data_IF_438132097195
#
_entry.id   IF_438132097195
#
_cell.length_a   1.000
_cell.length_b   1.000
_cell.length_c   1.000
_cell.angle_alpha   90.00
_cell.angle_beta   90.00
_cell.angle_gamma   90.00
#
_symmetry.space_group_name_H-M   'P 1'
#
loop_
_entity.id
_entity.type
_entity.pdbx_description
1 polymer ?
#
# COMPACT_ATOMS: atom_id res chain seq x y z
N UNK A 1 -22.44 19.56 10.56
CA UNK A 1 -21.36 19.25 10.71
C UNK A 1 -20.57 18.27 9.75
N UNK A 2 -20.12 19.02 8.59
CA UNK A 2 -19.20 18.00 7.85
C UNK A 2 -17.83 18.03 8.53
N UNK A 3 -17.43 16.84 8.63
CA UNK A 3 -15.91 16.59 9.21
C UNK A 3 -15.33 16.19 7.20
N UNK A 4 -14.32 17.01 6.90
CA UNK A 4 -13.35 16.29 6.02
C UNK A 4 -12.28 15.44 6.55
N UNK A 5 -12.30 14.04 6.02
CA UNK A 5 -11.27 13.96 6.01
C UNK A 5 -10.69 13.87 5.08
N UNK A 6 -9.19 14.52 5.04
CA UNK A 6 -8.15 14.34 3.62
C UNK A 6 -6.70 13.47 4.80
N UNK A 7 -6.61 12.32 3.97
CA UNK A 7 -5.12 11.75 4.10
C UNK A 7 -4.12 12.48 3.16
N UNK A 8 -3.70 13.85 4.01
CA UNK A 8 -2.70 14.11 3.29
C UNK A 8 -0.80 13.60 3.42
N UNK A 9 -0.69 12.89 2.48
CA UNK A 9 0.40 12.61 2.63
C UNK A 9 1.63 12.97 2.42
N UNK A 10 1.88 14.50 3.35
CA UNK A 10 2.57 15.19 2.87
C UNK A 10 3.56 15.92 1.96
N UNK A 11 2.62 16.19 1.01
CA UNK A 11 2.33 16.63 -0.11
C UNK A 11 2.45 15.61 -1.63
N UNK A 12 2.38 14.24 -0.96
CA UNK A 12 2.61 13.29 -1.97
C UNK A 12 0.80 13.42 -2.65
N UNK A 13 0.53 14.30 -3.11
CA UNK A 13 -0.31 14.56 -4.40
C UNK A 13 -0.54 13.17 -5.71
N UNK A 14 -1.20 12.13 -5.13
CA UNK A 14 -1.43 11.40 -6.33
C UNK A 14 -2.25 12.39 -7.14
N UNK A 15 -1.84 13.00 -8.07
CA UNK A 15 -2.53 13.92 -9.55
C UNK A 15 -2.54 12.32 -9.94
N UNK A 16 -3.84 11.93 -10.44
CA UNK A 16 -4.25 11.34 -11.20
C UNK A 16 -4.09 11.86 -12.68
N UNK A 17 -3.17 11.66 -13.17
CA UNK A 17 -3.16 12.61 -14.91
C UNK A 17 -4.24 11.90 -15.69
N UNK A 18 -5.23 12.87 -15.70
CA UNK A 18 -6.34 12.63 -16.57
C UNK A 18 -5.88 13.62 -17.51
N UNK A 19 -4.71 14.27 -17.68
CA UNK A 19 -4.73 14.54 -19.29
C UNK A 19 -3.28 13.17 -20.02
N UNK A 20 -3.77 12.79 -20.68
CA UNK A 20 -3.18 12.30 -21.92
C UNK A 20 -1.64 12.91 -21.72
N UNK A 21 -0.59 12.58 -21.55
CA UNK A 21 0.58 13.12 -21.28
C UNK A 21 0.74 13.97 -22.97
N UNK A 22 0.98 15.39 -22.60
CA UNK A 22 1.62 15.77 -24.25
C UNK A 22 2.60 15.74 -24.86
N UNK A 23 2.57 15.06 -26.01
CA UNK A 23 3.76 14.60 -26.46
C UNK A 23 4.84 15.69 -26.39
N UNK A 24 5.68 15.47 -25.52
CA UNK A 24 6.32 16.35 -25.42
C UNK A 24 6.93 17.15 -23.70
N UNK A 25 6.24 16.08 -23.23
CA UNK A 25 6.93 16.44 -21.46
C UNK A 25 7.68 15.34 -20.97
N UNK A 26 8.93 15.19 -21.04
CA UNK A 26 10.11 14.60 -20.19
C UNK A 26 9.90 14.23 -19.16
N UNK A 27 9.75 15.17 -18.18
CA UNK A 27 9.60 15.52 -16.81
C UNK A 27 8.93 14.65 -16.47
N UNK A 28 7.22 14.92 -16.89
CA UNK A 28 6.27 13.81 -16.29
C UNK A 28 6.08 12.27 -16.44
N UNK A 29 6.58 12.19 -18.09
CA UNK A 29 6.89 10.60 -18.46
C UNK A 29 8.21 10.33 -17.25
N UNK A 30 9.62 10.70 -17.17
CA UNK A 30 10.30 10.46 -16.05
C UNK A 30 9.59 9.80 -14.71
N UNK A 31 8.76 11.02 -13.91
CA UNK A 31 8.27 11.49 -12.57
C UNK A 31 7.41 9.82 -12.92
N UNK A 32 6.37 9.47 -13.88
CA UNK A 32 5.89 7.99 -14.02
C UNK A 32 7.03 7.06 -13.75
N UNK A 33 7.96 7.00 -14.24
CA UNK A 33 8.73 5.92 -14.43
C UNK A 33 9.75 5.70 -13.09
N UNK A 34 10.06 6.73 -12.21
CA UNK A 34 10.59 6.40 -10.50
C UNK A 34 9.37 6.57 -9.94
N UNK A 35 8.20 6.95 -10.17
CA UNK A 35 7.53 6.82 -9.18
C UNK A 35 6.53 5.13 -9.02
N UNK A 36 5.89 4.58 -7.80
CA UNK A 36 5.53 3.39 -8.07
C UNK A 36 4.11 3.29 -6.74
N UNK A 37 3.16 3.08 -7.01
CA UNK A 37 2.25 2.65 -5.62
C UNK A 37 1.00 1.03 -5.96
N UNK A 38 1.41 0.43 -4.64
CA UNK A 38 0.04 -0.36 -4.66
C UNK A 38 -1.33 -0.08 -3.95
N UNK A 39 -2.23 0.06 -3.81
CA UNK A 39 -3.74 -0.05 -3.26
C UNK A 39 -3.91 -1.43 -3.12
N UNK A 40 -3.98 -2.23 -2.15
CA UNK A 40 -4.52 -3.38 -1.40
C UNK A 40 -5.52 -3.40 -0.85
N UNK A 41 -6.33 -4.23 -0.73
CA UNK A 41 -7.47 -4.42 0.12
C UNK A 41 -8.28 -6.51 -0.13
N UNK A 42 -8.21 -6.98 0.98
CA UNK A 42 -9.52 -8.19 0.84
C UNK A 42 -10.89 -7.88 0.74
N UNK A 43 -10.77 -6.61 0.40
CA UNK A 43 -12.59 -5.94 0.57
C UNK A 43 -12.35 -4.71 -0.04
N UNK A 44 -11.99 -4.61 -1.83
CA UNK A 44 -11.48 -3.48 -2.17
C UNK A 44 -13.33 -2.77 -2.49
N UNK A 45 -13.10 -1.60 -3.42
CA UNK A 45 -14.21 -0.93 -3.94
C UNK A 45 -14.78 -1.80 -4.80
N UNK A 46 -16.21 -2.52 -5.01
CA UNK A 46 -17.39 -3.11 -6.00
C UNK A 46 -16.55 -4.30 -5.95
N UNK A 47 -15.52 -5.19 -5.29
CA UNK A 47 -15.02 -6.93 -5.01
C UNK A 47 -14.91 -7.12 -3.96
N UNK A 48 -14.94 -8.22 -4.35
CA UNK A 48 -13.97 -9.22 -2.91
C UNK A 48 -12.61 -10.26 -3.35
N UNK A 49 -11.73 -9.64 -2.58
CA UNK A 49 -10.07 -11.02 -2.91
C UNK A 49 -10.92 -12.49 -2.57
N UNK A 50 -10.77 -13.12 -3.22
CA UNK A 50 -10.54 -15.10 -2.68
C UNK A 50 -10.09 -15.13 -1.77
N UNK A 51 -10.50 -16.22 -1.02
CA UNK A 51 -9.88 -16.84 0.43
C UNK A 51 -8.48 -17.19 0.56
N UNK A 52 -7.79 -17.13 -0.90
CA UNK A 52 -6.33 -17.60 -0.67
C UNK A 52 -5.50 -16.32 -0.52
N UNK A 53 -6.10 -15.01 -0.51
CA UNK A 53 -5.16 -13.68 -0.38
C UNK A 53 -5.77 -13.35 1.08
N UNK A 54 -4.60 -12.78 1.80
CA UNK A 54 -4.43 -12.42 3.32
C UNK A 54 -5.47 -11.13 3.68
N UNK A 55 -6.41 -11.37 4.84
CA UNK A 55 -7.26 -10.15 5.41
C UNK A 55 -6.26 -9.06 5.52
N UNK A 56 -5.68 -8.59 4.53
CA UNK A 56 -4.75 -7.25 5.02
C UNK A 56 -5.26 -6.02 3.84
N UNK A 57 -4.88 -4.58 4.37
CA UNK A 57 -5.91 -3.36 3.63
C UNK A 57 -4.38 -2.61 3.84
N UNK A 58 -4.01 -1.45 2.94
CA UNK A 58 -3.57 -0.76 2.93
C UNK A 58 -2.95 -0.07 1.60
N UNK A 59 -2.21 1.02 1.53
CA UNK A 59 -1.32 1.47 0.61
C UNK A 59 0.33 1.82 0.69
N UNK A 60 1.09 0.96 -0.47
CA UNK A 60 2.17 1.80 -0.57
C UNK A 60 2.23 2.22 -1.78
N UNK A 61 3.65 3.67 -1.64
CA UNK A 61 3.60 4.77 -2.39
C UNK A 61 5.16 4.94 -2.32
N UNK A 62 6.20 4.68 -3.31
CA UNK A 62 7.44 5.13 -3.65
C UNK A 62 7.95 6.06 -4.59
N UNK A 63 8.96 6.49 -4.27
CA UNK A 63 9.86 6.90 -5.94
C UNK A 63 11.31 6.76 -5.72
N UNK A 64 11.44 6.13 -6.38
CA UNK A 64 13.12 5.76 -7.02
C UNK A 64 14.11 6.83 -6.29
N UNK A 65 15.00 5.98 -5.41
CA UNK A 65 15.68 7.07 -4.38
C UNK A 65 15.44 8.17 -3.62
N UNK A 66 14.14 7.89 -3.20
CA UNK A 66 13.31 8.70 -2.08
C UNK A 66 13.14 7.75 -1.34
N UNK A 67 12.16 8.90 -0.09
CA UNK A 67 11.84 8.21 1.04
C UNK A 67 10.18 7.89 0.18
N UNK A 68 9.55 6.61 0.94
CA UNK A 68 8.29 6.28 0.48
C UNK A 68 7.18 6.44 1.97
N UNK A 69 5.90 6.28 1.37
CA UNK A 69 5.12 6.00 2.66
C UNK A 69 4.45 4.47 2.18
N UNK A 70 4.09 4.11 3.74
CA UNK A 70 3.36 3.10 3.51
C UNK A 70 2.53 2.52 4.56
N UNK A 71 1.27 2.79 4.44
CA UNK A 71 -0.27 3.25 5.08
C UNK A 71 -0.98 1.76 5.22
N UNK A 72 -0.94 1.36 6.25
CA UNK A 72 -1.81 0.25 6.68
C UNK A 72 -3.17 0.43 7.35
N UNK A 73 -4.06 -0.18 7.35
CA UNK A 73 -5.63 0.52 7.80
C UNK A 73 -6.86 -0.86 7.74
N UNK A 74 -7.65 -0.86 8.50
CA UNK A 74 -8.61 -1.76 8.83
C UNK A 74 -9.75 -1.51 7.67
N UNK A 75 -9.79 -0.13 7.27
CA UNK A 75 -11.44 0.13 6.42
C UNK A 75 -11.73 -0.50 5.12
N UNK A 76 -12.97 -1.12 5.04
CA UNK A 76 -13.34 -2.07 4.08
C UNK A 76 -13.69 -1.22 2.71
N UNK A 77 -13.20 -0.92 1.65
CA UNK A 77 -14.13 -0.30 0.14
C UNK A 77 -12.75 1.62 0.50
N UNK A 78 -11.38 0.67 0.80
CA UNK A 78 -11.30 2.16 1.11
C UNK A 78 -9.70 2.27 0.07
N UNK A 79 -8.96 3.29 -0.22
CA UNK A 79 -9.98 4.49 -0.93
C UNK A 79 -11.74 3.98 -1.39
N UNK A 80 -12.68 4.75 -1.21
CA UNK A 80 -13.76 4.13 -1.99
C UNK A 80 -13.34 4.78 -3.48
N UNK A 81 -13.36 6.19 -3.72
CA UNK A 81 -13.11 6.75 -5.33
C UNK A 81 -11.43 7.48 -5.09
N UNK A 82 -10.69 8.00 -5.81
CA UNK A 82 -9.86 9.02 -6.29
C UNK A 82 -10.68 10.74 -6.05
N UNK A 83 -11.83 10.67 -6.06
CA UNK A 83 -12.71 11.92 -5.72
C UNK A 83 -12.73 12.09 -4.40
N UNK A 84 -11.85 13.05 -3.93
CA UNK A 84 -12.14 13.83 -2.49
C UNK A 84 -13.59 14.12 -1.80
N UNK A 85 -14.72 13.88 -2.66
CA UNK A 85 -15.61 13.86 -2.37
C UNK A 85 -16.59 12.71 -2.22
N UNK A 86 -15.45 11.68 -2.49
CA UNK A 86 -16.74 10.16 -2.25
C UNK A 86 -14.96 9.37 -1.44
N UNK A 87 -13.93 10.02 -1.48
CA UNK A 87 -12.96 9.00 -0.75
C UNK A 87 -13.35 8.27 0.31
N UNK A 88 -13.90 8.62 1.29
CA UNK A 88 -14.47 8.01 2.59
C UNK A 88 -15.44 6.78 2.42
N UNK A 89 -15.39 5.75 2.84
CA UNK A 89 -16.13 4.72 2.52
C UNK A 89 -17.55 4.90 3.75
N UNK A 90 -18.49 4.48 3.27
CA UNK A 90 -19.98 4.54 4.43
C UNK A 90 -19.24 4.00 5.35
N UNK A 91 -19.32 2.33 5.44
CA UNK A 91 -18.30 1.29 6.18
C UNK A 91 -17.19 1.94 6.98
N UNK A 92 -16.72 2.45 6.71
CA UNK A 92 -15.71 3.52 7.81
C UNK A 92 -16.17 4.19 8.71
N UNK A 93 -17.80 5.03 8.81
CA UNK A 93 -18.09 5.55 9.81
C UNK A 93 -18.73 4.75 10.47
N UNK A 94 -18.70 3.33 10.03
CA UNK A 94 -19.86 2.60 11.16
C UNK A 94 -19.17 1.97 12.39
N UNK A 95 -17.41 1.79 12.04
CA UNK A 95 -16.95 0.91 12.77
C UNK A 95 -15.78 1.55 13.49
N UNK A 96 -14.84 1.11 14.39
CA UNK A 96 -13.49 1.85 14.31
C UNK A 96 -12.84 1.31 14.19
N UNK A 97 -11.95 2.19 12.69
CA UNK A 97 -10.63 2.01 12.12
C UNK A 97 -9.49 2.54 12.53
N UNK A 98 -8.53 1.51 12.51
CA UNK A 98 -7.44 2.14 12.52
C UNK A 98 -6.39 2.36 11.36
N UNK A 99 -5.97 3.54 11.29
CA UNK A 99 -5.01 3.96 10.69
C UNK A 99 -3.50 4.07 10.79
N UNK A 100 -2.45 3.51 10.15
CA UNK A 100 -0.51 3.45 10.49
C UNK A 100 -0.23 3.71 9.47
N UNK A 101 0.56 5.14 9.35
CA UNK A 101 1.01 5.81 8.16
C UNK A 101 2.34 5.88 8.66
N UNK A 102 3.27 5.20 7.90
CA UNK A 102 5.18 5.45 8.25
C UNK A 102 5.51 5.84 7.29
N UNK A 103 6.44 6.76 6.70
CA UNK A 103 7.96 7.20 6.24
C UNK A 103 8.63 6.23 6.12
N UNK A 104 9.50 5.88 5.11
CA UNK A 104 10.27 4.71 5.39
C UNK A 104 11.47 5.67 4.09
N UNK A 105 12.79 5.30 4.47
CA UNK A 105 13.58 5.34 3.12
C UNK A 105 13.81 4.16 2.30
N UNK A 106 13.76 4.97 0.92
CA UNK A 106 13.71 3.76 -0.57
C UNK A 106 14.30 2.40 -0.40
N UNK A 107 15.18 2.09 0.52
CA UNK A 107 15.97 0.91 0.86
C UNK A 107 15.03 -0.40 1.61
N UNK A 108 13.87 0.22 2.46
CA UNK A 108 12.89 -0.42 2.63
C UNK A 108 11.98 -0.84 2.46
N UNK A 109 11.46 -0.52 1.15
CA UNK A 109 11.03 -0.82 0.68
C UNK A 109 10.84 -2.20 -0.37
N UNK A 110 12.10 -2.57 -0.46
CA UNK A 110 12.65 -3.69 -0.89
C UNK A 110 11.87 -5.01 0.31
N UNK A 111 12.21 -4.87 1.41
CA UNK A 111 11.90 -5.68 2.60
C UNK A 111 10.20 -5.62 2.58
N UNK A 112 9.11 -4.35 2.70
CA UNK A 112 8.03 -3.86 2.39
C UNK A 112 7.11 -4.37 1.20
N UNK A 113 8.11 -5.15 0.45
CA UNK A 113 7.42 -5.68 -0.79
C UNK A 113 7.31 -6.85 -0.99
N UNK A 114 8.24 -7.42 -0.05
CA UNK A 114 8.49 -9.28 0.39
C UNK A 114 7.68 -9.21 1.40
N UNK A 115 7.56 -8.21 2.04
CA UNK A 115 6.24 -8.30 2.94
C UNK A 115 4.69 -8.77 2.74
N UNK A 116 4.48 -7.85 1.55
CA UNK A 116 3.42 -8.12 0.87
C UNK A 116 3.00 -9.54 0.17
N UNK A 117 4.10 -9.92 -0.38
CA UNK A 117 3.74 -11.36 -0.73
C UNK A 117 4.02 -11.87 0.56
N UNK A 118 4.55 -12.36 1.20
CA UNK A 118 4.00 -12.77 2.64
C UNK A 118 3.06 -13.30 2.79
N UNK A 119 2.10 -12.09 3.06
CA UNK A 119 0.21 -11.79 3.78
C UNK A 119 -0.81 -12.53 2.44
N UNK A 120 0.14 -12.77 1.06
CA UNK A 120 -0.41 -12.16 -0.37
C UNK A 120 -1.50 -11.46 -0.57
N UNK A 121 -0.73 -10.23 -0.21
CA UNK A 121 -1.76 -9.14 -0.54
C UNK A 121 -2.57 -8.91 -1.97
N UNK A 122 -4.15 -8.33 -1.71
CA UNK A 122 -4.88 -8.48 -2.86
C UNK A 122 -4.65 -7.17 -3.41
N UNK A 123 -3.41 -6.59 -4.45
CA UNK A 123 -3.59 -5.32 -5.23
C UNK A 123 -4.91 -5.13 -6.21
N UNK A 124 -5.33 -4.25 -5.93
CA UNK A 124 -6.89 -3.61 -6.92
C UNK A 124 -6.70 -2.38 -7.27
N UNK A 125 -5.23 -1.81 -7.03
CA UNK A 125 -5.09 -0.46 -7.80
C UNK A 125 -3.52 -0.30 -7.76
N UNK A 126 -2.82 -0.15 -9.23
CA UNK A 126 -1.53 -0.10 -8.85
C UNK A 126 -0.81 0.86 -10.08
N UNK A 127 0.30 1.16 -10.10
CA UNK A 127 1.34 1.72 -10.75
C UNK A 127 2.80 1.26 -10.44
N UNK A 128 3.11 -0.13 -11.44
CA UNK A 128 4.67 -0.63 -10.70
C UNK A 128 5.42 0.06 -11.76
N UNK A 129 6.32 0.83 -11.66
CA UNK A 129 7.85 0.81 -12.91
C UNK A 129 8.41 -0.41 -12.55
N UNK A 130 9.25 -1.01 -14.05
CA UNK A 130 10.18 -1.72 -13.74
C UNK A 130 11.21 -1.63 -12.60
N UNK A 131 11.51 -0.84 -12.04
CA UNK A 131 12.21 -0.01 -11.13
C UNK A 131 12.13 -1.01 -9.78
N UNK A 132 10.99 -1.41 -9.34
CA UNK A 132 10.52 -1.63 -8.13
C UNK A 132 9.87 -3.48 -8.17
N UNK A 133 10.88 -4.34 -8.39
CA UNK A 133 10.55 -6.14 -9.05
C UNK A 133 10.07 -6.87 -7.91
N UNK A 134 9.83 -6.64 -6.30
CA UNK A 134 9.21 -6.91 -5.19
C UNK A 134 7.90 -6.37 -6.04
N UNK A 135 7.96 -5.38 -6.15
CA UNK A 135 5.97 -4.73 -6.26
C UNK A 135 5.74 -5.41 -7.46
N UNK A 136 6.50 -5.34 -8.53
CA UNK A 136 5.94 -6.81 -9.75
C UNK A 136 5.67 -7.92 -9.28
N UNK A 137 6.55 -8.42 -8.50
CA UNK A 137 6.30 -9.65 -7.95
C UNK A 137 4.87 -9.36 -6.74
N UNK A 138 4.50 -8.91 -6.22
CA UNK A 138 3.10 -8.49 -5.45
C UNK A 138 2.23 -8.22 -6.42
N UNK A 139 2.04 -7.33 -7.72
CA UNK A 139 1.23 -7.41 -8.39
C UNK A 139 0.90 -8.46 -9.47
N UNK A 140 1.75 -9.39 -9.67
CA UNK A 140 1.87 -10.56 -10.36
C UNK A 140 1.19 -11.49 -9.36
N UNK A 141 0.52 -11.69 -7.82
CA UNK A 141 0.22 -12.57 -7.51
C UNK A 141 1.28 -13.99 -6.71
N UNK A 142 2.71 -12.89 -7.09
CA UNK A 142 3.89 -14.36 -6.76
C UNK A 142 3.87 -14.10 -4.88
N UNK A 143 3.46 -15.41 -4.54
CA UNK A 143 3.76 -15.51 -3.11
C UNK A 143 4.94 -16.10 -2.65
N UNK A 144 5.81 -15.72 -1.48
CA UNK A 144 6.96 -16.20 -1.28
C UNK A 144 6.74 -17.13 0.28
N UNK A 145 7.45 -17.67 0.68
CA UNK A 145 7.31 -18.76 1.95
C UNK A 145 7.93 -17.13 2.78
N UNK A 146 7.62 -16.71 4.18
CA UNK A 146 8.47 -15.99 5.27
C UNK A 146 9.48 -17.07 5.87
N UNK A 147 10.85 -16.72 5.75
CA UNK A 147 12.26 -17.58 5.90
C UNK A 147 11.83 -17.09 7.55
N UNK A 148 11.58 -16.17 8.07
CA UNK A 148 11.35 -15.59 9.34
C UNK A 148 10.03 -14.41 9.44
N UNK A 149 9.13 -14.75 10.65
CA UNK A 149 7.95 -14.46 10.66
C UNK A 149 8.24 -12.50 10.71
N UNK A 150 9.11 -12.12 11.56
CA UNK A 150 9.46 -10.86 11.95
C UNK A 150 10.57 -10.19 11.00
N UNK A 151 10.14 -9.21 10.02
CA UNK A 151 11.26 -8.59 9.12
C UNK A 151 11.53 -7.16 10.04
N UNK A 152 12.51 -6.62 10.61
CA UNK A 152 12.91 -5.57 10.82
C UNK A 152 12.88 -4.57 9.90
N UNK A 153 11.97 -2.91 10.19
CA UNK A 153 12.14 -2.17 9.50
C UNK A 153 12.66 -0.54 9.60
N UNK A 154 13.00 -0.14 9.45
CA UNK A 154 13.54 1.37 10.27
C UNK A 154 12.51 2.48 9.84
N UNK A 155 11.98 3.44 9.88
CA UNK A 155 11.47 4.62 9.50
C UNK A 155 12.69 5.95 9.21
N UNK A 156 11.97 6.44 8.00
CA UNK A 156 12.63 7.79 8.03
C UNK A 156 13.16 8.52 9.09
N UNK A 157 12.37 8.67 10.67
CA UNK A 157 12.85 9.43 11.68
C UNK A 157 13.16 8.10 12.79
N UNK A 158 14.29 7.47 12.37
CA UNK A 158 15.56 6.13 12.63
C UNK A 158 14.27 5.55 14.13
N UNK A 159 12.81 5.56 13.60
CA UNK A 159 11.83 4.72 14.74
C UNK A 159 12.42 3.24 14.08
N UNK A 160 12.44 2.19 14.87
CA UNK A 160 12.57 0.62 14.37
C UNK A 160 11.64 0.38 14.72
N UNK A 161 11.16 -0.26 13.70
CA UNK A 161 9.56 -1.38 13.41
C UNK A 161 10.02 -2.83 13.21
N UNK A 162 8.55 -3.94 13.29
CA UNK A 162 8.69 -4.92 12.91
C UNK A 162 7.84 -4.95 11.93
N UNK A 163 7.51 -5.78 10.88
CA UNK A 163 6.48 -6.22 10.08
C UNK A 163 6.63 -7.81 10.16
N UNK A 164 4.86 -8.62 10.89
CA UNK A 164 5.45 -9.50 11.46
C UNK A 164 3.79 -9.89 10.11
N UNK A 165 4.71 -11.26 9.54
CA UNK A 165 3.78 -11.82 8.72
C UNK A 165 3.57 -13.53 8.98
N UNK A 166 2.42 -13.91 8.94
CA UNK A 166 1.88 -15.44 9.31
C UNK A 166 1.33 -15.79 7.85
N UNK A 167 1.59 -16.91 7.39
CA UNK A 167 1.02 -18.06 6.19
C UNK A 167 -0.27 -18.21 7.37
N UNK A 168 -1.41 -18.62 6.01
CA UNK A 168 -2.66 -19.57 6.45
C UNK A 168 -2.04 -20.43 7.31
N UNK A 169 -1.80 -21.06 8.31
CA UNK A 169 -1.96 -22.31 9.47
C UNK A 169 -2.11 -21.39 10.80
N UNK A 170 -3.73 -22.12 11.29
CA UNK A 170 -4.62 -22.66 11.89
C UNK A 170 -4.08 -22.10 13.80
N UNK A 171 -3.45 -20.86 14.07
CA UNK A 171 -2.86 -20.60 15.39
C UNK A 171 -3.05 -18.85 15.10
N UNK A 172 -3.73 -18.65 16.05
CA UNK A 172 -4.09 -16.90 16.71
C UNK A 172 -2.53 -16.54 16.40
N UNK A 173 -2.51 -14.68 16.14
CA UNK A 173 -0.94 -14.13 16.39
C UNK A 173 -0.81 -13.70 18.04
N UNK A 174 -1.27 -14.04 18.95
CA UNK A 174 -0.87 -13.79 20.07
C UNK A 174 -0.59 -14.59 21.02
N UNK A 175 1.08 -15.10 20.50
CA UNK A 175 2.09 -15.66 21.51
C UNK A 175 3.60 -14.88 20.93
N UNK A 176 3.76 -13.47 21.42
CA UNK A 176 4.90 -12.83 21.90
C UNK A 176 5.01 -12.59 23.52
#
# INVERSE_FOLDING_TARGET
>A
MGYSDSIDFNGLTIEHSKTTPSPGSPGLLKKLKDFGFISYSDQPPGSHADDEFGHSKGVVMVEEGKSGVWLLHSTPQFPFSIDQNHFWPQSGAKHAQTFICVTFPHDQFIAIGKHLQYIKAFPFDHHVPDVFPEFINVVNWKSITPSNDKQPLTSNGLQPFFSIAKLQFKDCLHSV
#
